data_IF_515297753720
#
_entry.id   IF_515297753720
#
_cell.length_a   1.000
_cell.length_b   1.000
_cell.length_c   1.000
_cell.angle_alpha   90.00
_cell.angle_beta   90.00
_cell.angle_gamma   90.00
#
_symmetry.space_group_name_H-M   'P 1'
#
loop_
_entity.id
_entity.type
_entity.pdbx_description
1 polymer ?
#
# COMPACT_ATOMS: atom_id res chain seq x y z
N UNK A 1 5.33 7.02 -6.05
CA UNK A 1 6.45 7.33 -5.50
C UNK A 1 6.83 8.67 -5.22
N UNK A 2 6.44 9.22 -6.28
CA UNK A 2 7.43 10.91 -6.30
C UNK A 2 6.23 11.57 -5.40
N UNK A 3 5.11 11.52 -4.74
CA UNK A 3 4.33 12.48 -4.64
C UNK A 3 4.34 12.24 -2.62
N UNK A 4 4.74 11.22 -1.63
CA UNK A 4 5.22 10.81 -1.07
C UNK A 4 6.16 11.84 -0.39
N UNK A 5 7.42 11.85 -1.32
CA UNK A 5 8.69 12.41 -0.88
C UNK A 5 8.20 13.97 -0.87
N UNK A 6 7.29 14.36 -1.79
CA UNK A 6 6.68 15.83 -1.86
C UNK A 6 6.32 16.36 -0.56
N UNK A 7 5.40 15.57 -0.50
CA UNK A 7 4.65 15.60 1.20
C UNK A 7 5.89 15.32 2.53
N UNK A 8 6.16 14.75 2.52
CA UNK A 8 7.14 14.49 3.13
C UNK A 8 8.16 15.90 3.51
N UNK A 9 8.78 16.24 2.29
CA UNK A 9 9.59 17.66 2.64
C UNK A 9 9.07 18.48 2.72
N UNK A 10 7.46 18.99 2.51
CA UNK A 10 6.46 20.04 2.41
C UNK A 10 6.56 20.13 4.27
N UNK A 11 6.04 18.93 4.79
CA UNK A 11 5.98 19.06 5.92
C UNK A 11 7.09 18.80 7.16
N UNK A 12 8.27 18.58 6.55
CA UNK A 12 9.54 18.73 7.36
C UNK A 12 10.05 20.06 7.07
N UNK A 13 9.68 20.61 6.22
CA UNK A 13 9.61 22.86 5.97
C UNK A 13 8.96 23.14 7.17
N UNK A 14 7.64 22.80 6.86
CA UNK A 14 6.50 23.50 7.70
C UNK A 14 7.34 23.69 9.39
N UNK A 15 7.38 22.54 9.41
CA UNK A 15 7.84 21.46 11.47
C UNK A 15 9.24 23.08 11.53
N UNK A 16 10.39 22.97 10.68
CA UNK A 16 11.48 23.83 10.68
C UNK A 16 11.17 24.95 10.78
N UNK A 17 10.38 25.94 9.88
CA UNK A 17 9.16 27.14 10.28
C UNK A 17 8.79 26.96 11.48
N UNK A 18 7.96 26.20 12.23
CA UNK A 18 7.20 26.06 13.94
C UNK A 18 8.70 26.29 14.67
N UNK A 19 9.43 25.54 14.48
CA UNK A 19 10.96 25.71 15.41
C UNK A 19 11.36 26.93 15.63
N UNK A 20 11.48 27.46 13.78
CA UNK A 20 12.57 28.97 14.06
C UNK A 20 11.57 29.97 14.62
N UNK A 21 10.09 30.41 14.16
CA UNK A 21 9.77 31.04 15.14
C UNK A 21 9.58 30.79 16.82
N UNK A 22 9.14 29.45 16.97
CA UNK A 22 9.01 29.15 18.79
C UNK A 22 10.25 30.06 19.25
N UNK A 23 11.72 29.88 18.87
CA UNK A 23 13.23 29.75 18.77
C UNK A 23 13.22 31.48 18.54
N UNK A 24 12.67 32.31 17.77
CA UNK A 24 12.30 33.62 18.09
C UNK A 24 11.64 33.98 18.91
N UNK A 25 10.52 33.64 19.31
CA UNK A 25 9.37 34.12 20.07
C UNK A 25 10.24 34.06 21.94
N UNK A 26 10.88 32.88 21.83
CA UNK A 26 11.66 32.60 23.35
C UNK A 26 12.51 33.56 23.47
N UNK A 27 13.31 34.20 21.94
CA UNK A 27 14.75 34.75 22.22
C UNK A 27 14.26 36.21 22.88
N UNK A 28 12.84 36.50 22.38
CA UNK A 28 12.53 37.94 21.98
C UNK A 28 12.02 38.24 23.92
N UNK A 29 11.10 37.00 24.40
CA UNK A 29 10.46 36.99 25.87
C UNK A 29 11.75 36.91 26.90
N UNK A 30 12.66 36.46 26.21
CA UNK A 30 14.58 36.06 27.32
C UNK A 30 15.74 37.41 27.51
N UNK A 31 15.26 38.23 26.08
CA UNK A 31 16.13 39.88 25.44
C UNK A 31 14.95 40.72 26.71
N UNK A 32 13.44 40.50 26.66
CA UNK A 32 12.87 41.66 27.90
C UNK A 32 13.20 41.21 28.92
N UNK A 33 13.77 39.69 29.75
CA UNK A 33 13.44 39.98 31.11
C UNK A 33 15.15 40.05 31.18
N UNK A 34 16.06 39.60 30.27
CA UNK A 34 17.28 39.76 30.81
C UNK A 34 17.67 41.26 30.48
N UNK A 35 17.29 42.13 29.87
CA UNK A 35 17.39 43.45 30.06
C UNK A 35 16.88 44.67 30.37
N UNK A 36 17.31 45.33 31.12
CA UNK A 36 16.74 45.91 32.31
C UNK A 36 15.86 47.36 31.67
N UNK A 37 17.05 48.10 31.19
CA UNK A 37 16.53 49.06 30.40
C UNK A 37 15.40 49.01 29.10
N UNK A 38 15.31 48.07 28.24
CA UNK A 38 14.95 47.45 27.45
C UNK A 38 13.26 47.72 28.33
N UNK A 39 13.18 46.27 29.06
CA UNK A 39 12.03 46.41 29.83
C UNK A 39 11.23 47.97 30.37
N UNK A 40 11.98 48.88 31.29
CA UNK A 40 11.82 49.61 31.72
C UNK A 40 10.97 50.37 30.64
N UNK A 41 12.01 50.52 29.10
CA UNK A 41 11.10 51.57 28.17
C UNK A 41 9.79 51.02 27.93
N UNK A 42 9.34 49.70 27.67
CA UNK A 42 8.25 49.07 27.28
C UNK A 42 7.47 49.25 28.28
N UNK A 43 7.30 49.19 29.32
CA UNK A 43 6.35 49.31 30.29
C UNK A 43 6.15 50.72 30.89
N UNK A 44 7.30 51.44 30.13
CA UNK A 44 6.69 52.95 30.90
C UNK A 44 6.35 53.84 29.65
N UNK A 45 6.12 53.49 28.56
CA UNK A 45 5.68 54.01 26.90
C UNK A 45 4.52 53.08 26.93
N UNK A 46 3.55 53.66 26.88
CA UNK A 46 2.28 53.03 26.26
C UNK A 46 1.80 52.40 25.08
N UNK A 47 2.63 53.32 23.84
CA UNK A 47 2.84 53.09 22.59
C UNK A 47 3.30 51.78 22.12
N UNK A 48 5.08 51.69 22.83
CA UNK A 48 5.68 50.61 23.01
C UNK A 48 5.13 49.23 23.46
N UNK A 49 4.68 49.53 24.82
CA UNK A 49 3.73 48.42 24.73
C UNK A 49 2.98 47.79 24.06
N UNK A 50 1.64 48.51 23.88
CA UNK A 50 0.89 48.02 22.56
C UNK A 50 1.50 47.60 21.52
N UNK A 51 2.61 47.92 21.03
CA UNK A 51 3.41 47.19 19.45
C UNK A 51 3.95 46.23 20.28
N UNK A 52 4.42 45.68 20.96
CA UNK A 52 5.10 44.17 21.70
C UNK A 52 3.96 43.54 21.75
N UNK A 53 2.67 43.88 22.15
CA UNK A 53 1.94 43.07 22.39
C UNK A 53 1.00 42.64 21.37
N UNK A 54 1.12 43.55 20.30
CA UNK A 54 -0.25 43.34 18.83
C UNK A 54 0.86 42.51 18.07
N UNK A 55 2.31 42.44 18.19
CA UNK A 55 3.32 41.77 17.56
C UNK A 55 3.40 40.90 18.13
N UNK A 56 3.17 40.59 19.20
CA UNK A 56 3.72 39.36 19.87
C UNK A 56 2.01 38.06 19.71
N UNK A 57 0.76 38.74 19.82
CA UNK A 57 -0.63 38.45 19.26
C UNK A 57 -0.07 37.86 17.99
N UNK A 58 0.41 38.41 16.85
CA UNK A 58 0.28 38.37 15.53
C UNK A 58 1.34 37.26 15.38
N UNK A 59 2.58 36.92 16.23
CA UNK A 59 2.66 35.27 16.48
C UNK A 59 2.46 34.77 16.63
N UNK A 60 1.85 35.13 17.93
CA UNK A 60 0.90 33.71 18.70
C UNK A 60 0.04 33.06 17.66
N UNK A 61 -0.56 34.19 16.62
CA UNK A 61 -1.62 33.44 15.70
C UNK A 61 -0.52 32.81 14.50
N UNK A 62 0.38 33.02 14.22
CA UNK A 62 0.77 32.25 13.28
C UNK A 62 1.46 31.03 13.47
N UNK A 63 2.27 30.80 14.73
CA UNK A 63 2.48 29.37 15.31
C UNK A 63 1.01 28.61 15.17
N UNK A 64 -0.08 29.15 15.69
CA UNK A 64 -1.55 28.45 15.79
C UNK A 64 -1.33 28.05 13.86
N UNK A 65 -1.57 28.69 13.57
CA UNK A 65 -1.94 28.41 12.16
C UNK A 65 -1.09 27.71 11.12
N UNK A 66 0.25 27.40 11.77
CA UNK A 66 1.56 26.50 11.39
C UNK A 66 0.67 25.08 11.99
N UNK A 67 1.26 25.64 13.01
CA UNK A 67 0.29 23.95 13.97
C UNK A 67 -1.22 23.46 13.30
N UNK A 68 -1.98 23.78 12.95
CA UNK A 68 -2.92 23.97 12.24
C UNK A 68 -3.10 22.76 10.46
N UNK A 69 -2.28 23.79 10.13
CA UNK A 69 -1.59 23.28 8.59
C UNK A 69 -0.88 21.83 8.87
N UNK A 70 0.23 21.97 9.86
CA UNK A 70 0.78 20.36 10.37
C UNK A 70 -0.50 19.21 10.59
N UNK A 71 -1.15 19.76 11.45
CA UNK A 71 -2.62 18.53 11.83
C UNK A 71 -3.03 18.25 10.80
N UNK A 72 -3.72 19.15 10.01
CA UNK A 72 -4.50 19.01 8.39
C UNK A 72 -3.46 18.25 7.10
N UNK A 73 -2.67 18.26 7.41
CA UNK A 73 -1.72 17.65 6.71
C UNK A 73 -1.43 15.82 6.53
N UNK A 74 -1.05 15.81 7.87
CA UNK A 74 -1.17 14.33 8.72
C UNK A 74 -2.49 13.88 8.47
N UNK A 75 -3.85 14.67 8.58
CA UNK A 75 -4.96 13.86 8.44
C UNK A 75 -5.40 13.70 7.46
N UNK A 76 -5.02 14.32 6.69
CA UNK A 76 -5.32 14.00 4.80
C UNK A 76 -4.21 13.12 4.17
N UNK A 77 -2.92 12.82 4.42
CA UNK A 77 -1.94 11.51 4.31
C UNK A 77 -2.42 10.20 4.35
N UNK A 78 -3.39 10.56 6.37
CA UNK A 78 -3.76 9.15 6.46
C UNK A 78 -4.73 8.64 5.75
N UNK A 79 -5.87 9.56 5.78
CA UNK A 79 -7.23 9.62 4.86
C UNK A 79 -7.12 8.98 3.18
N UNK A 80 -6.19 9.79 2.81
CA UNK A 80 -5.38 9.44 1.23
C UNK A 80 -4.76 7.54 1.58
N UNK A 81 -3.70 7.59 1.89
CA UNK A 81 -3.18 5.92 2.31
C UNK A 81 -4.52 5.35 2.19
N UNK A 82 -5.49 5.46 3.13
CA UNK A 82 -6.77 4.32 3.26
C UNK A 82 -7.21 4.39 2.26
N UNK A 83 -7.96 5.14 1.71
CA UNK A 83 -8.24 5.49 0.14
C UNK A 83 -7.56 4.60 -0.56
N UNK A 84 -6.22 4.70 -0.88
CA UNK A 84 -5.42 3.70 -1.86
C UNK A 84 -5.27 2.18 -1.79
N UNK A 85 -5.63 2.21 -0.07
CA UNK A 85 -5.52 0.39 -0.08
C UNK A 85 -7.10 0.36 0.04
N UNK A 86 -8.27 1.18 0.05
CA UNK A 86 -9.39 0.96 -0.19
C UNK A 86 -9.98 0.38 -1.76
N UNK A 87 -8.99 0.86 -2.90
CA UNK A 87 -9.34 1.50 -4.23
C UNK A 87 -7.88 -0.30 -4.08
N UNK A 88 -6.90 -0.31 -4.24
CA UNK A 88 -6.46 -1.42 -4.73
C UNK A 88 -5.61 -2.53 -4.40
N UNK A 89 -6.50 -2.62 -2.86
CA UNK A 89 -6.61 -3.89 -2.06
C UNK A 89 -7.88 -4.78 -2.00
N UNK A 90 -7.79 -6.08 -1.96
CA UNK A 90 -9.13 -6.53 -1.64
C UNK A 90 -9.18 -7.02 -0.41
N UNK A 91 -10.60 -6.13 0.10
CA UNK A 91 -10.73 -5.84 1.38
C UNK A 91 -10.72 -7.36 2.58
N UNK A 92 -10.75 -8.84 1.88
CA UNK A 92 -11.01 -9.68 2.71
C UNK A 92 -9.78 -10.30 3.07
N UNK A 93 -8.70 -10.14 1.91
CA UNK A 93 -7.56 -11.03 2.17
C UNK A 93 -6.11 -10.04 1.96
N UNK A 94 -6.31 -8.64 1.88
CA UNK A 94 -5.28 -7.53 2.04
C UNK A 94 -4.63 -7.70 0.56
N UNK A 95 -4.66 -8.66 -0.01
CA UNK A 95 -3.49 -9.12 -1.30
C UNK A 95 -3.89 -7.89 -2.59
N UNK A 96 -3.44 -7.38 -3.33
CA UNK A 96 -3.91 -6.50 -4.66
C UNK A 96 -5.10 -7.20 -5.52
N UNK A 97 -6.13 -6.36 -5.41
CA UNK A 97 -7.04 -6.59 -6.32
C UNK A 97 -7.45 -6.55 -7.58
N UNK A 98 -8.30 -6.68 -8.31
CA UNK A 98 -8.59 -6.84 -9.70
C UNK A 98 -8.32 -5.21 -10.31
N UNK A 99 -8.35 -4.01 -9.56
CA UNK A 99 -8.06 -2.59 -10.31
C UNK A 99 -6.55 -2.69 -10.19
N UNK A 100 -5.97 -3.29 -8.97
CA UNK A 100 -4.40 -3.27 -9.02
C UNK A 100 -3.47 -4.11 -10.11
N UNK A 101 -4.13 -5.37 -10.39
CA UNK A 101 -3.80 -6.56 -10.99
C UNK A 101 -4.30 -5.53 -12.80
N UNK A 102 -5.20 -5.30 -13.04
CA UNK A 102 -5.32 -4.59 -14.30
C UNK A 102 -4.41 -3.19 -14.60
N UNK A 103 -3.86 -2.26 -13.86
CA UNK A 103 -2.52 -1.63 -13.71
C UNK A 103 -1.18 -2.24 -14.23
N UNK A 104 -0.96 -3.57 -13.33
CA UNK A 104 0.05 -4.50 -13.47
C UNK A 104 0.21 -4.67 -15.20
N UNK A 105 -1.04 -5.65 -15.64
CA UNK A 105 -1.37 -6.00 -16.84
C UNK A 105 -0.84 -4.77 -18.11
N UNK A 106 -1.52 -3.55 -17.57
CA UNK A 106 -0.94 -2.29 -18.80
C UNK A 106 0.42 -2.03 -18.39
N UNK A 107 1.13 -2.87 -17.71
CA UNK A 107 2.69 -2.15 -17.90
C UNK A 107 3.03 -3.21 -18.57
N UNK A 108 2.88 -4.10 -18.87
CA UNK A 108 3.14 -5.28 -20.07
C UNK A 108 2.42 -4.65 -21.50
N UNK A 109 2.54 -3.81 -22.29
CA UNK A 109 2.47 -3.28 -23.00
C UNK A 109 2.82 -3.27 -24.55
N UNK A 110 4.51 -3.77 -23.91
CA UNK A 110 5.20 -3.63 -25.28
C UNK A 110 5.93 -5.28 -25.51
N UNK A 111 6.36 -5.83 -26.84
CA UNK A 111 7.13 -7.32 -27.12
C UNK A 111 8.24 -7.40 -25.95
N UNK A 112 8.88 -6.45 -25.52
CA UNK A 112 9.87 -6.31 -24.39
C UNK A 112 9.48 -6.62 -23.31
N UNK A 113 8.69 -5.96 -22.72
CA UNK A 113 8.18 -6.06 -21.17
C UNK A 113 7.61 -7.60 -20.97
N UNK A 114 7.02 -8.08 -21.96
CA UNK A 114 6.66 -8.69 -21.60
C UNK A 114 6.91 -10.56 -22.23
N UNK A 115 7.98 -10.34 -23.00
CA UNK A 115 8.74 -11.80 -23.42
C UNK A 115 9.02 -12.62 -22.32
N UNK A 116 9.32 -12.44 -21.16
CA UNK A 116 10.02 -13.52 -20.05
C UNK A 116 9.15 -13.67 -19.00
N UNK A 117 7.80 -13.27 -19.48
CA UNK A 117 6.73 -13.22 -18.07
C UNK A 117 5.70 -14.72 -18.54
N UNK A 118 5.18 -14.85 -17.50
CA UNK A 118 4.84 -16.11 -17.10
C UNK A 118 3.62 -15.76 -16.23
N UNK A 119 2.60 -15.72 -16.32
CA UNK A 119 1.16 -15.80 -16.00
C UNK A 119 0.36 -17.35 -15.59
N UNK A 120 0.13 -17.23 -13.97
CA UNK A 120 -0.57 -18.34 -13.25
C UNK A 120 -1.88 -17.64 -12.87
N UNK A 121 -2.70 -18.67 -13.75
CA UNK A 121 -4.26 -18.89 -12.54
C UNK A 121 -4.23 -19.63 -11.81
N UNK A 122 -4.61 -19.27 -10.66
CA UNK A 122 -5.38 -20.32 -9.59
C UNK A 122 -6.65 -20.16 -9.48
N UNK A 123 -7.56 -21.13 -8.82
CA UNK A 123 -9.08 -21.05 -8.90
C UNK A 123 -9.33 -22.04 -7.78
N UNK A 124 -10.03 -22.06 -6.60
CA UNK A 124 -9.94 -22.51 -5.61
C UNK A 124 -11.46 -23.45 -5.89
N UNK A 125 -11.27 -24.64 -6.58
CA UNK A 125 -12.28 -25.21 -6.87
C UNK A 125 -13.71 -25.70 -6.17
N UNK A 126 -13.11 -25.72 -4.83
CA UNK A 126 -14.64 -26.54 -4.03
C UNK A 126 -14.70 -25.47 -2.93
N UNK A 127 -14.35 -24.24 -2.89
CA UNK A 127 -15.05 -23.30 -2.34
C UNK A 127 -16.68 -23.00 -2.39
N UNK A 128 -17.46 -23.75 -3.32
CA UNK A 128 -18.79 -23.48 -3.36
C UNK A 128 -19.21 -24.41 -2.47
N UNK A 129 -18.51 -25.72 -2.49
CA UNK A 129 -18.94 -26.82 -1.30
C UNK A 129 -18.76 -26.38 0.13
N UNK A 130 -17.42 -25.89 0.17
CA UNK A 130 -17.24 -25.68 1.54
C UNK A 130 -18.31 -24.67 1.89
N UNK A 131 -18.54 -23.54 1.16
CA UNK A 131 -19.54 -22.23 1.70
C UNK A 131 -21.58 -23.27 2.10
N UNK A 132 -21.59 -24.23 1.05
CA UNK A 132 -22.38 -25.01 1.56
C UNK A 132 -22.76 -25.28 2.82
N UNK A 133 -21.63 -26.17 2.81
CA UNK A 133 -21.40 -27.30 4.15
C UNK A 133 -21.04 -26.95 5.56
N UNK A 134 -20.35 -25.77 5.66
CA UNK A 134 -19.69 -25.33 6.81
C UNK A 134 -19.71 -23.52 7.17
N UNK A 135 -21.13 -23.02 5.81
CA UNK A 135 -21.10 -21.30 5.97
C UNK A 135 -20.18 -20.75 5.03
N UNK A 136 -20.42 -19.64 5.02
CA UNK A 136 -19.65 -18.32 4.42
C UNK A 136 -18.41 -17.97 4.76
N UNK A 137 -18.55 -18.14 6.47
CA UNK A 137 -17.15 -17.51 7.63
C UNK A 137 -16.27 -18.48 7.02
N UNK A 138 -16.69 -19.63 6.67
CA UNK A 138 -15.63 -21.01 6.47
C UNK A 138 -15.03 -20.90 5.47
N UNK A 139 -15.69 -20.42 3.94
CA UNK A 139 -15.09 -20.07 2.73
C UNK A 139 -14.22 -19.18 2.50
N UNK A 140 -14.54 -17.78 3.09
CA UNK A 140 -13.47 -16.59 3.39
C UNK A 140 -12.77 -16.93 4.52
N UNK A 141 -12.36 -17.63 5.44
CA UNK A 141 -11.54 -17.83 6.03
C UNK A 141 -10.37 -19.06 4.75
N UNK A 142 -11.18 -19.80 4.20
CA UNK A 142 -10.42 -20.58 2.99
C UNK A 142 -9.51 -19.78 2.03
N UNK A 143 -10.67 -18.73 1.98
CA UNK A 143 -9.50 -17.43 0.92
C UNK A 143 -8.70 -16.75 1.21
N UNK A 144 -8.63 -16.73 2.72
CA UNK A 144 -7.84 -15.81 3.61
C UNK A 144 -6.44 -16.75 3.34
N UNK A 145 -6.44 -17.57 4.34
CA UNK A 145 -5.96 -18.98 3.83
C UNK A 145 -5.24 -19.28 2.96
N UNK A 146 -5.63 -19.22 1.79
CA UNK A 146 -4.57 -19.75 0.72
C UNK A 146 -4.37 -18.37 0.22
N UNK A 147 -4.87 -17.03 0.68
CA UNK A 147 -4.18 -16.36 -0.14
C UNK A 147 -2.81 -16.21 0.82
N UNK A 148 -2.61 -16.28 1.74
CA UNK A 148 -1.24 -16.34 2.79
C UNK A 148 -0.50 -17.22 2.07
N UNK A 149 -0.66 -18.41 2.10
CA UNK A 149 0.19 -19.44 1.60
C UNK A 149 0.94 -19.03 -0.08
N UNK A 150 -0.14 -17.96 -0.79
CA UNK A 150 0.33 -18.01 -2.16
C UNK A 150 0.96 -16.76 -1.87
N UNK A 151 0.91 -15.52 -1.27
CA UNK A 151 2.09 -14.91 -0.83
C UNK A 151 3.30 -15.21 -0.47
N UNK A 152 3.25 -15.85 0.87
CA UNK A 152 4.83 -16.57 1.25
C UNK A 152 5.14 -17.44 0.36
N UNK A 153 4.26 -17.94 -0.59
CA UNK A 153 5.56 -19.00 -1.55
C UNK A 153 5.77 -18.00 -2.72
N UNK A 154 4.55 -17.30 -3.28
CA UNK A 154 4.82 -16.50 -4.41
C UNK A 154 5.52 -14.82 -4.40
N UNK A 155 5.55 -14.31 -3.08
CA UNK A 155 6.61 -12.87 -3.12
C UNK A 155 7.63 -12.76 -3.98
N UNK A 156 8.53 -13.68 -3.91
CA UNK A 156 9.71 -13.78 -4.11
C UNK A 156 10.16 -14.36 -5.52
N UNK A 157 8.78 -14.67 -6.16
CA UNK A 157 8.65 -15.23 -7.70
C UNK A 157 8.04 -13.79 -8.62
N UNK A 158 7.00 -13.34 -8.06
CA UNK A 158 6.45 -12.72 -8.96
C UNK A 158 5.22 -11.60 -7.86
N UNK A 159 4.09 -10.93 -8.71
CA UNK A 159 3.28 -10.14 -8.47
C UNK A 159 2.14 -11.05 -8.39
N UNK A 160 1.08 -11.49 -7.02
CA UNK A 160 0.18 -12.18 -6.61
C UNK A 160 -0.98 -11.15 -6.84
N UNK A 161 -2.14 -11.11 -7.44
CA UNK A 161 -3.58 -10.66 -6.60
C UNK A 161 -4.45 -11.58 -6.74
N UNK A 162 -5.91 -10.71 -6.24
CA UNK A 162 -6.98 -11.63 -6.01
C UNK A 162 -7.95 -10.83 -7.76
N UNK A 163 -8.43 -11.58 -8.16
CA UNK A 163 -9.59 -11.56 -9.52
C UNK A 163 -10.75 -11.18 -9.68
N UNK A 164 -11.06 -12.03 -8.01
CA UNK A 164 -11.95 -11.87 -7.57
C UNK A 164 -12.79 -13.19 -7.29
N UNK A 165 -13.87 -13.45 -6.35
CA UNK A 165 -14.65 -14.97 -6.17
C UNK A 165 -13.35 -15.43 -5.18
N UNK A 166 -13.02 -16.74 -6.02
CA UNK A 166 -12.15 -18.14 -5.92
C UNK A 166 -10.82 -17.73 -7.04
N UNK A 167 -10.69 -16.88 -7.53
CA UNK A 167 -9.41 -16.58 -8.70
C UNK A 167 -8.51 -15.58 -8.13
N UNK A 168 -7.37 -16.31 -8.94
CA UNK A 168 -5.79 -15.32 -8.28
C UNK A 168 -5.63 -15.50 -9.23
N UNK A 169 -4.84 -14.68 -9.92
CA UNK A 169 -3.44 -14.57 -10.90
C UNK A 169 -1.80 -13.99 -10.25
N UNK A 170 -0.98 -14.91 -10.65
CA UNK A 170 0.06 -14.32 -10.28
C UNK A 170 1.05 -14.31 -11.60
N UNK A 171 1.78 -12.97 -11.70
CA UNK A 171 2.84 -12.71 -12.68
C UNK A 171 4.27 -12.53 -12.16
N UNK A 172 4.85 -13.54 -13.10
CA UNK A 172 6.27 -13.53 -12.81
C UNK A 172 6.86 -13.13 -13.87
N UNK A 173 8.07 -12.03 -13.36
CA UNK A 173 9.21 -11.55 -14.30
C UNK A 173 10.68 -12.75 -14.79
N UNK A 174 11.20 -12.76 -15.79
CA UNK A 174 12.19 -13.85 -15.93
C UNK A 174 11.49 -15.23 -16.11
N UNK A 175 10.61 -15.90 -16.20
CA UNK A 175 9.79 -16.65 -15.71
C UNK A 175 10.70 -17.87 -16.80
N UNK A 176 11.20 -18.83 -15.93
CA UNK A 176 11.58 -20.07 -16.87
C UNK A 176 10.44 -21.02 -16.19
N UNK A 177 10.66 -22.26 -17.04
CA UNK A 177 9.73 -23.44 -16.86
C UNK A 177 10.51 -24.13 -15.31
N UNK A 178 11.73 -24.12 -15.12
CA UNK A 178 12.44 -24.60 -13.99
C UNK A 178 11.88 -23.44 -12.56
N UNK A 179 11.71 -22.72 -13.08
CA UNK A 179 11.60 -21.31 -12.28
C UNK A 179 9.29 -21.66 -11.40
N UNK A 180 9.21 -22.04 -12.74
CA UNK A 180 7.69 -22.46 -12.38
C UNK A 180 7.61 -23.64 -11.71
N UNK A 181 8.39 -24.33 -12.22
CA UNK A 181 8.26 -25.96 -11.45
C UNK A 181 8.56 -25.61 -9.80
N UNK A 182 9.54 -24.98 -9.51
CA UNK A 182 10.02 -25.23 -8.17
C UNK A 182 8.90 -24.09 -7.84
N UNK A 183 8.61 -23.04 -8.28
CA UNK A 183 7.52 -22.45 -7.64
C UNK A 183 5.79 -23.10 -7.14
N UNK A 184 5.46 -24.35 -8.43
CA UNK A 184 4.37 -25.23 -8.07
C UNK A 184 5.26 -26.16 -7.28
N UNK A 185 5.74 -26.42 -6.85
CA UNK A 185 6.44 -27.55 -6.00
C UNK A 185 6.61 -26.92 -4.12
N UNK A 186 6.62 -25.84 -4.04
CA UNK A 186 6.56 -24.89 -3.12
C UNK A 186 5.16 -24.39 -2.47
N UNK A 187 4.58 -24.52 -3.51
CA UNK A 187 3.01 -24.20 -3.28
C UNK A 187 2.14 -25.50 -2.67
N UNK A 188 2.66 -26.23 -3.74
CA UNK A 188 2.13 -27.85 -3.38
C UNK A 188 2.63 -28.44 -2.04
N UNK A 189 3.34 -28.37 -1.65
CA UNK A 189 4.04 -28.59 -0.60
C UNK A 189 3.37 -27.86 0.95
N UNK A 190 3.23 -26.37 0.58
CA UNK A 190 2.30 -25.63 1.41
C UNK A 190 1.01 -26.00 1.66
N UNK A 191 0.70 -26.57 0.37
CA UNK A 191 -1.32 -27.20 0.56
C UNK A 191 -1.48 -28.04 0.88
N UNK A 192 -0.41 -28.85 0.58
CA UNK A 192 -0.12 -30.57 1.54
C UNK A 192 -0.47 -30.17 3.00
N UNK A 193 0.31 -29.32 3.46
CA UNK A 193 0.49 -29.34 5.05
C UNK A 193 -0.57 -28.88 5.50
N UNK A 194 -1.32 -27.51 4.80
CA UNK A 194 -2.68 -27.40 5.11
C UNK A 194 -3.80 -28.13 5.23
N UNK A 195 -3.64 -28.44 4.43
CA UNK A 195 -4.49 -29.43 4.13
C UNK A 195 -4.71 -30.82 5.57
N UNK A 196 -3.60 -31.10 5.79
CA UNK A 196 -3.03 -32.07 7.04
C UNK A 196 -3.76 -31.31 7.88
N UNK A 197 -3.59 -30.57 8.27
CA UNK A 197 -3.81 -29.29 9.89
C UNK A 197 -5.44 -28.89 9.84
N UNK A 198 -5.95 -28.72 8.26
CA UNK A 198 -7.53 -28.97 7.87
C UNK A 198 -8.01 -29.79 7.60
N UNK A 199 -8.16 -31.07 7.86
CA UNK A 199 -9.30 -31.94 6.98
C UNK A 199 -10.51 -31.28 6.85
N UNK A 200 -11.20 -30.82 7.70
CA UNK A 200 -12.39 -30.75 7.19
C UNK A 200 -13.03 -29.54 6.07
N UNK A 201 -11.71 -28.65 5.79
CA UNK A 201 -12.22 -27.22 4.80
C UNK A 201 -10.79 -27.68 3.96
N UNK A 202 -10.31 -28.74 3.32
CA UNK A 202 -8.84 -28.57 2.34
C UNK A 202 -9.09 -27.93 1.01
N UNK A 203 -8.08 -27.20 1.01
CA UNK A 203 -8.22 -26.41 -0.26
C UNK A 203 -7.85 -27.73 -1.58
N UNK A 204 -9.03 -27.59 -2.63
CA UNK A 204 -8.64 -27.80 -3.67
C UNK A 204 -8.55 -26.90 -4.99
N UNK A 205 -7.45 -27.21 -5.73
CA UNK A 205 -7.32 -25.79 -6.91
C UNK A 205 -7.14 -26.97 -7.84
N UNK A 206 -7.63 -25.70 -8.90
CA UNK A 206 -7.43 -25.51 -10.98
C UNK A 206 -6.62 -24.99 -10.51
N UNK A 207 -5.25 -25.23 -11.57
CA UNK A 207 -4.30 -24.15 -11.81
C UNK A 207 -3.76 -24.17 -13.38
N UNK A 208 -3.43 -23.21 -13.88
CA UNK A 208 -2.94 -23.23 -15.53
C UNK A 208 -1.93 -22.42 -15.42
N UNK A 209 -0.84 -22.06 -16.28
CA UNK A 209 0.10 -21.22 -16.57
C UNK A 209 0.09 -20.94 -17.83
N UNK A 210 0.74 -20.17 -18.16
CA UNK A 210 1.41 -19.86 -19.73
C UNK A 210 2.56 -19.30 -19.47
N UNK A 211 3.61 -19.55 -20.21
CA UNK A 211 5.35 -18.78 -20.32
C UNK A 211 5.00 -18.18 -21.82
N UNK A 212 5.28 -16.44 -21.78
CA UNK A 212 5.40 -15.71 -22.51
C UNK A 212 6.72 -15.99 -23.52
N UNK A 213 7.73 -16.47 -23.16
CA UNK A 213 8.99 -17.13 -23.59
C UNK A 213 8.76 -18.36 -24.58
N UNK A 214 7.23 -18.83 -24.40
CA UNK A 214 7.38 -20.04 -25.38
C UNK A 214 6.25 -19.83 -25.98
N UNK A 215 5.13 -19.22 -26.21
CA UNK A 215 4.42 -18.71 -26.84
C UNK A 215 3.74 -17.65 -27.48
N UNK A 216 4.85 -16.49 -26.98
CA UNK A 216 4.95 -15.34 -28.03
C UNK A 216 3.91 -14.26 -28.11
N UNK A 217 2.62 -14.54 -27.03
CA UNK A 217 1.91 -13.37 -27.09
C UNK A 217 2.20 -12.10 -27.30
N UNK A 218 1.97 -11.17 -27.95
CA UNK A 218 1.74 -9.68 -27.96
C UNK A 218 1.50 -8.99 -27.20
N UNK A 219 0.30 -9.65 -25.99
CA UNK A 219 -0.26 -8.25 -25.03
C UNK A 219 -0.38 -9.58 -23.82
N UNK A 220 -0.39 -8.56 -22.80
CA UNK A 220 -0.85 -9.20 -21.78
C UNK A 220 -2.22 -9.93 -21.73
N UNK A 221 -3.34 -9.40 -22.40
CA UNK A 221 -4.56 -9.90 -22.27
C UNK A 221 -4.65 -10.98 -23.05
N UNK A 222 -3.53 -11.58 -24.45
CA UNK A 222 -3.56 -12.94 -24.84
C UNK A 222 -2.95 -13.72 -24.15
N UNK A 223 -1.85 -13.86 -23.29
CA UNK A 223 -1.21 -14.33 -22.75
C UNK A 223 -2.32 -14.87 -21.38
N UNK A 224 -3.09 -14.03 -20.84
CA UNK A 224 -3.94 -14.22 -19.75
C UNK A 224 -5.00 -15.13 -19.98
N UNK A 225 -6.03 -14.55 -21.23
CA UNK A 225 -7.02 -15.72 -22.14
C UNK A 225 -6.12 -16.98 -22.66
N UNK A 226 -4.63 -17.40 -23.20
CA UNK A 226 -4.34 -18.13 -23.07
C UNK A 226 -4.27 -19.65 -21.72
N UNK A 227 -4.04 -18.79 -20.96
CA UNK A 227 -3.58 -19.03 -19.74
C UNK A 227 -5.05 -19.56 -18.94
N UNK A 228 -6.25 -18.62 -19.28
CA UNK A 228 -8.19 -19.22 -18.90
C UNK A 228 -8.05 -20.76 -20.05
N UNK A 229 -6.87 -20.91 -20.87
CA UNK A 229 -8.02 -22.12 -22.16
C UNK A 229 -7.18 -22.97 -21.77
N UNK A 230 -6.00 -22.94 -20.93
CA UNK A 230 -5.65 -23.86 -20.23
C UNK A 230 -5.88 -24.81 -19.16
N UNK A 231 -6.96 -23.38 -18.23
CA UNK A 231 -7.35 -23.85 -16.64
C UNK A 231 -8.92 -24.85 -17.14
N UNK A 232 -9.38 -24.89 -18.47
CA UNK A 232 -10.87 -25.74 -18.71
C UNK A 232 -10.60 -26.85 -18.97
#
# INVERSE_FOLDING_TARGET
MTDNHALQSFCKKKMIQLVLFAVLEAAFFIMLITNQKLRSSVFTDSGLFMLCFITWILCLLILLSLFYDIYQLRSFSVASRKLQQLAYLDNKTGIPNRTCLDLIFQSYNTKESLREVGCCLFTIDNLHAVNEAAGREAGDSMIQSFCSILEETGDKYGFVGRNGGNEFIMVMNGCTRELMERFYDTLDNRLKLYNTENPQTPIVLKRAYTLNSEEHHISFSRLLTATYTKLM
#
